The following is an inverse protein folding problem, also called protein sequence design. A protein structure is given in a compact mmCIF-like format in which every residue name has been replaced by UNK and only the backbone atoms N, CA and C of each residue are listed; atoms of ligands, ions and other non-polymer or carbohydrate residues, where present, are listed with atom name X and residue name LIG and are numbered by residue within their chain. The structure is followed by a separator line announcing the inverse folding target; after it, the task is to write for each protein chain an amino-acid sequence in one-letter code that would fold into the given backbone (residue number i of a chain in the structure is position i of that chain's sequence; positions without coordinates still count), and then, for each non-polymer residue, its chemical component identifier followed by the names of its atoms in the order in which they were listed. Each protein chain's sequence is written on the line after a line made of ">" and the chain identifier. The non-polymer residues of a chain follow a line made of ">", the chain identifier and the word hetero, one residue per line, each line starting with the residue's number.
data_IF_214138910899
#
_entry.id   IF_214138910899
#
_cell.length_a   1.000
_cell.length_b   1.000
_cell.length_c   1.000
_cell.angle_alpha   90.00
_cell.angle_beta   90.00
_cell.angle_gamma   90.00
#
_symmetry.space_group_name_H-M   'P 1'
#
loop_
_entity.id
_entity.type
_entity.pdbx_description
1 polymer ?
#
# COMPACT_ATOMS: atom_id res chain seq x y z
N UNK A 1 -45.93 -7.92 -19.97
CA UNK A 1 -45.39 -6.99 -18.35
C UNK A 1 -47.08 -7.86 -17.76
N UNK A 2 -46.62 -8.45 -16.46
CA UNK A 2 -47.60 -8.99 -15.23
C UNK A 2 -48.89 -8.10 -15.30
N UNK A 3 -50.19 -8.81 -15.57
CA UNK A 3 -50.88 -7.86 -15.08
C UNK A 3 -50.84 -7.22 -13.83
N UNK A 4 -50.98 -6.05 -13.80
CA UNK A 4 -51.06 -5.30 -12.05
C UNK A 4 -52.39 -5.65 -11.39
N UNK A 5 -52.21 -6.44 -10.34
CA UNK A 5 -53.72 -7.26 -9.85
C UNK A 5 -53.42 -6.02 -8.56
N UNK A 6 -54.83 -5.09 -8.43
CA UNK A 6 -55.13 -3.81 -7.47
C UNK A 6 -55.35 -4.50 -6.29
N UNK A 7 -55.74 -5.85 -6.16
CA UNK A 7 -56.32 -6.78 -4.53
C UNK A 7 -54.99 -7.06 -3.88
N UNK A 8 -54.18 -7.59 -4.98
CA UNK A 8 -52.68 -7.70 -4.18
C UNK A 8 -51.41 -6.33 -3.83
N UNK A 9 -52.01 -5.78 -3.93
CA UNK A 9 -51.64 -4.22 -4.42
C UNK A 9 -52.00 -4.08 -2.91
N UNK A 10 -53.27 -3.91 -2.52
CA UNK A 10 -54.13 -2.93 -1.30
C UNK A 10 -53.45 -3.97 -0.11
N UNK A 11 -53.27 -5.50 -0.11
CA UNK A 11 -53.31 -6.54 0.68
C UNK A 11 -51.87 -6.07 0.77
N UNK A 12 -50.80 -5.71 0.28
CA UNK A 12 -49.65 -5.72 0.53
C UNK A 12 -49.42 -3.96 1.30
N UNK A 13 -50.19 -3.37 0.77
CA UNK A 13 -49.88 -1.47 1.45
C UNK A 13 -50.69 -1.99 2.93
N UNK A 14 -51.98 -2.48 3.29
CA UNK A 14 -52.45 -2.87 4.28
C UNK A 14 -51.75 -3.52 5.45
N UNK A 15 -50.73 -4.35 4.67
CA UNK A 15 -49.73 -5.32 5.79
C UNK A 15 -48.93 -4.36 6.24
N UNK A 16 -48.76 -3.50 5.74
CA UNK A 16 -47.93 -2.42 6.04
C UNK A 16 -48.31 -1.40 7.42
N UNK A 17 -49.69 -1.35 7.23
CA UNK A 17 -50.01 -0.26 8.48
C UNK A 17 -50.97 0.43 8.17
N UNK A 18 -51.54 0.37 6.93
CA UNK A 18 -52.29 1.57 6.28
C UNK A 18 -53.95 0.63 6.14
N UNK A 19 -55.65 1.24 6.58
CA UNK A 19 -56.21 1.21 6.41
C UNK A 19 -56.82 2.32 4.49
N UNK A 20 -56.84 1.85 3.81
CA UNK A 20 -57.20 1.90 2.82
C UNK A 20 -58.85 2.51 2.27
N UNK A 21 -59.24 3.79 1.64
CA UNK A 21 -60.32 4.30 1.53
C UNK A 21 -60.42 4.48 -0.06
N UNK A 22 -59.56 4.43 -0.77
CA UNK A 22 -59.68 4.05 -2.21
C UNK A 22 -59.36 3.01 -3.13
N UNK A 23 -58.98 2.73 -3.98
CA UNK A 23 -59.20 1.82 -5.07
C UNK A 23 -57.57 2.04 -5.28
N UNK A 24 -56.99 0.78 -5.98
CA UNK A 24 -55.38 1.87 -6.25
C UNK A 24 -55.43 2.69 -7.28
N UNK A 25 -55.21 3.81 -7.25
CA UNK A 25 -54.57 4.52 -7.37
C UNK A 25 -53.54 4.50 -8.94
N UNK A 26 -52.65 3.68 -9.08
CA UNK A 26 -51.29 3.86 -9.46
C UNK A 26 -50.02 3.34 -8.41
N UNK A 27 -49.17 3.38 -8.95
CA UNK A 27 -47.37 2.99 -8.14
C UNK A 27 -47.24 4.05 -7.38
N UNK A 28 -47.25 5.18 -8.25
CA UNK A 28 -46.70 6.31 -7.59
C UNK A 28 -47.54 7.20 -7.35
N UNK A 29 -48.55 6.99 -7.49
CA UNK A 29 -50.08 8.21 -7.20
C UNK A 29 -50.11 8.61 -5.62
N UNK A 30 -50.91 9.09 -5.20
CA UNK A 30 -50.81 9.40 -3.70
C UNK A 30 -51.89 8.36 -3.92
N UNK A 31 -51.90 7.55 -2.48
CA UNK A 31 -52.94 6.78 -2.05
C UNK A 31 -53.94 6.99 -0.77
N UNK A 32 -55.13 7.62 -0.94
CA UNK A 32 -55.73 8.20 0.56
C UNK A 32 -56.30 6.71 1.03
N UNK A 33 -55.43 7.11 2.50
CA UNK A 33 -55.41 6.16 3.18
C UNK A 33 -55.56 6.37 5.13
N UNK A 34 -55.28 5.72 5.91
CA UNK A 34 -55.48 5.91 7.33
C UNK A 34 -54.24 4.95 7.90
N UNK A 35 -53.07 5.80 8.42
CA UNK A 35 -51.99 5.40 9.55
C UNK A 35 -53.07 4.38 10.49
N UNK A 36 -52.39 2.83 10.34
CA UNK A 36 -53.07 2.40 12.18
C UNK A 36 -52.04 2.60 12.93
N UNK A 37 -50.42 3.06 12.75
CA UNK A 37 -50.22 3.71 14.34
C UNK A 37 -50.54 4.89 15.04
N UNK A 38 -50.70 6.18 13.64
CA UNK A 38 -51.32 7.44 14.60
C UNK A 38 -52.16 7.32 14.14
N UNK A 39 -53.01 6.97 13.83
CA UNK A 39 -54.38 7.41 12.97
C UNK A 39 -54.77 8.41 12.18
N UNK A 40 -53.89 9.12 11.96
CA UNK A 40 -53.93 10.29 10.72
C UNK A 40 -53.97 9.93 9.14
N UNK A 41 -54.92 10.98 8.65
CA UNK A 41 -55.14 10.55 7.03
C UNK A 41 -53.69 10.36 6.19
N UNK A 42 -53.57 9.85 5.44
CA UNK A 42 -51.94 9.83 5.09
C UNK A 42 -52.60 9.45 3.21
N UNK A 43 -51.59 10.15 2.57
CA UNK A 43 -51.44 9.88 0.75
C UNK A 43 -49.68 9.36 0.35
N UNK A 44 -49.43 8.00 1.37
CA UNK A 44 -48.43 7.73 0.51
C UNK A 44 -48.68 7.09 -0.37
N UNK A 45 -47.56 6.79 -1.09
CA UNK A 45 -47.79 6.14 -2.01
C UNK A 45 -47.07 3.98 -2.25
N UNK A 46 -47.75 3.27 -3.38
CA UNK A 46 -46.92 2.19 -3.11
C UNK A 46 -45.69 1.81 -3.35
N UNK A 47 -45.12 2.51 -4.04
CA UNK A 47 -43.82 2.96 -4.36
C UNK A 47 -43.07 3.21 -2.52
N UNK A 48 -43.56 4.67 -2.40
CA UNK A 48 -42.48 4.65 -0.93
C UNK A 48 -42.78 3.71 0.26
N UNK A 49 -43.48 2.82 0.06
CA UNK A 49 -44.11 2.05 1.30
C UNK A 49 -43.43 0.72 1.05
N UNK A 50 -43.91 0.17 -0.28
CA UNK A 50 -43.65 -0.92 -0.76
C UNK A 50 -42.11 -1.13 -1.48
N UNK A 51 -41.82 -0.37 -2.57
CA UNK A 51 -41.00 -0.77 -2.84
C UNK A 51 -39.61 0.41 -2.76
N UNK A 52 -39.86 1.01 -1.93
CA UNK A 52 -38.39 2.17 -1.82
C UNK A 52 -38.84 1.84 0.12
N UNK A 53 -39.80 1.32 0.98
CA UNK A 53 -39.67 0.69 2.15
C UNK A 53 -39.47 2.05 3.10
N UNK A 54 -40.21 3.05 2.62
CA UNK A 54 -40.31 4.37 3.79
C UNK A 54 -41.24 4.23 5.03
N UNK A 55 -41.82 3.25 5.25
CA UNK A 55 -42.94 3.37 6.29
C UNK A 55 -44.50 3.54 5.92
N UNK A 56 -45.33 2.86 6.31
CA UNK A 56 -46.86 3.51 6.30
C UNK A 56 -47.19 5.04 6.11
N UNK A 57 -46.67 5.83 6.81
CA UNK A 57 -46.71 7.41 6.35
C UNK A 57 -46.16 8.29 6.85
N UNK A 58 -45.93 9.42 6.37
CA UNK A 58 -45.10 10.58 6.14
C UNK A 58 -44.98 10.65 7.93
N UNK A 59 -45.99 11.36 8.45
CA UNK A 59 -45.74 11.59 9.67
C UNK A 59 -44.98 10.83 11.10
N UNK A 60 -45.16 9.71 10.68
CA UNK A 60 -44.85 8.42 11.64
C UNK A 60 -43.01 8.10 11.12
N UNK A 61 -43.25 8.17 9.83
CA UNK A 61 -40.93 8.42 9.34
C UNK A 61 -40.77 9.88 9.91
N UNK A 62 -41.21 11.08 9.64
CA UNK A 62 -41.07 11.84 9.96
C UNK A 62 -40.59 12.14 11.52
N UNK A 63 -41.63 11.74 12.75
CA UNK A 63 -41.11 11.48 14.18
C UNK A 63 -40.05 10.49 14.22
N UNK A 64 -39.95 8.89 13.46
CA UNK A 64 -39.10 8.08 13.70
C UNK A 64 -37.81 8.95 13.39
N UNK A 65 -37.70 9.75 12.34
CA UNK A 65 -36.31 10.18 12.05
C UNK A 65 -36.03 11.31 12.68
N UNK A 66 -36.75 12.35 13.34
CA UNK A 66 -36.35 13.16 14.12
C UNK A 66 -35.92 12.95 15.27
N UNK A 67 -36.68 11.70 15.90
CA UNK A 67 -36.48 11.28 17.08
C UNK A 67 -34.74 10.71 17.30
N UNK A 68 -34.20 9.91 16.08
CA UNK A 68 -32.82 9.25 15.40
C UNK A 68 -32.14 10.39 15.60
N UNK A 69 -32.53 12.12 14.71
CA UNK A 69 -31.70 12.95 14.55
C UNK A 69 -30.98 13.78 15.64
N UNK A 70 -32.28 13.42 17.04
CA UNK A 70 -32.62 14.05 18.19
C UNK A 70 -31.41 13.28 19.54
N UNK A 71 -30.87 11.82 19.13
CA UNK A 71 -30.22 11.09 19.76
C UNK A 71 -28.95 11.61 19.18
N UNK A 72 -28.70 11.36 18.10
CA UNK A 72 -27.52 11.54 17.35
C UNK A 72 -26.84 12.76 17.90
N UNK A 73 -27.95 14.07 17.86
CA UNK A 73 -27.28 15.52 18.32
C UNK A 73 -27.23 15.57 20.14
N UNK A 74 -27.93 14.47 20.74
CA UNK A 74 -27.30 14.34 22.14
C UNK A 74 -26.19 14.02 22.72
N UNK A 75 -25.26 14.56 22.30
CA UNK A 75 -23.72 14.14 22.55
C UNK A 75 -23.37 15.44 24.07
N UNK A 76 -22.89 14.17 25.19
CA UNK A 76 -22.05 15.29 25.93
C UNK A 76 -20.87 15.96 25.58
N UNK A 77 -21.12 16.72 26.64
CA UNK A 77 -19.86 17.76 26.26
C UNK A 77 -18.61 17.59 26.38
N UNK A 78 -18.04 16.43 27.24
CA UNK A 78 -16.80 15.94 27.51
C UNK A 78 -16.59 14.64 25.80
N UNK A 79 -17.24 14.16 25.57
CA UNK A 79 -17.01 13.24 24.26
C UNK A 79 -16.95 14.74 22.95
N UNK A 80 -17.61 15.53 23.51
CA UNK A 80 -17.52 16.36 22.42
C UNK A 80 -16.25 17.17 21.94
N UNK A 81 -15.91 17.41 23.55
CA UNK A 81 -14.66 17.89 23.42
C UNK A 81 -13.19 16.93 22.91
N UNK A 82 -13.34 15.38 23.70
CA UNK A 82 -12.40 15.09 22.90
C UNK A 82 -12.04 14.94 21.81
N UNK A 83 -13.26 14.69 21.06
CA UNK A 83 -13.63 14.20 19.31
C UNK A 83 -12.72 15.57 18.83
N UNK A 84 -13.21 17.10 19.20
CA UNK A 84 -12.80 18.55 18.67
C UNK A 84 -11.11 18.62 18.93
N UNK A 85 -10.46 17.75 20.17
CA UNK A 85 -9.45 17.96 20.75
C UNK A 85 -8.60 17.14 20.07
N UNK A 86 -8.77 15.58 19.29
CA UNK A 86 -8.26 14.87 18.46
C UNK A 86 -8.09 14.89 17.13
N UNK A 87 -8.79 16.45 16.54
CA UNK A 87 -8.62 17.36 15.70
C UNK A 87 -8.01 18.42 15.56
N UNK A 88 -6.98 18.19 16.55
CA UNK A 88 -6.20 19.51 17.04
C UNK A 88 -7.09 20.89 17.10
N UNK A 89 -8.17 21.00 17.73
CA UNK A 89 -8.36 22.38 18.17
C UNK A 89 -9.06 22.33 19.65
N UNK A 90 -8.11 23.23 20.04
CA UNK A 90 -8.68 23.00 21.38
C UNK A 90 -10.14 24.09 22.01
N UNK A 91 -11.33 23.47 22.37
CA UNK A 91 -12.42 24.11 23.19
C UNK A 91 -11.90 25.98 23.49
N UNK A 92 -12.82 26.68 23.67
CA UNK A 92 -12.18 28.10 24.36
C UNK A 92 -13.59 28.16 25.24
N UNK A 93 -14.95 27.86 24.71
CA UNK A 93 -16.23 28.08 25.51
C UNK A 93 -16.68 26.33 25.45
N UNK A 94 -17.67 26.48 26.15
CA UNK A 94 -18.23 25.32 26.37
C UNK A 94 -19.32 24.53 24.93
N UNK A 95 -19.33 23.65 25.50
CA UNK A 95 -19.82 22.74 23.89
C UNK A 95 -21.67 23.55 23.97
N UNK A 96 -21.74 23.90 22.29
CA UNK A 96 -22.83 24.47 22.20
C UNK A 96 -24.10 23.84 21.43
N UNK A 97 -23.40 22.42 20.96
CA UNK A 97 -24.53 21.30 20.39
C UNK A 97 -23.81 20.98 18.99
N UNK A 98 -24.16 19.83 18.66
CA UNK A 98 -23.41 19.45 17.49
C UNK A 98 -23.77 20.21 15.79
N UNK A 99 -24.69 21.03 15.58
CA UNK A 99 -25.25 22.18 14.77
C UNK A 99 -24.36 23.73 15.17
N UNK A 100 -23.69 23.84 16.07
CA UNK A 100 -23.67 25.25 16.36
C UNK A 100 -22.11 25.71 15.82
N UNK A 101 -21.31 27.09 16.03
CA UNK A 101 -20.13 27.27 15.96
C UNK A 101 -19.98 27.27 16.98
N UNK A 102 -18.74 26.77 17.09
CA UNK A 102 -18.05 26.04 18.51
C UNK A 102 -16.64 26.93 18.77
N UNK A 103 -16.48 27.70 19.37
CA UNK A 103 -15.25 28.61 19.38
C UNK A 103 -14.13 27.78 20.06
N UNK A 104 -12.87 27.46 19.00
CA UNK A 104 -11.77 26.92 19.83
C UNK A 104 -10.47 27.61 18.75
N UNK A 105 -8.96 27.14 19.52
CA UNK A 105 -8.34 27.68 19.03
C UNK A 105 -7.39 26.84 18.37
N UNK A 106 -7.17 26.56 17.19
CA UNK A 106 -6.41 25.72 16.29
C UNK A 106 -5.40 25.55 16.76
N UNK A 107 -4.94 24.15 17.23
CA UNK A 107 -3.29 24.09 17.82
C UNK A 107 -2.51 23.78 16.91
N UNK A 108 -2.99 24.01 15.46
CA UNK A 108 -1.60 23.76 14.48
C UNK A 108 -1.30 25.67 13.78
N UNK A 109 -2.26 26.11 13.94
CA UNK A 109 -1.70 27.42 13.08
C UNK A 109 -2.12 28.65 14.14
N UNK A 110 -2.73 28.52 15.42
CA UNK A 110 -2.67 28.96 16.77
C UNK A 110 -4.02 30.31 16.61
N UNK A 111 -5.06 30.00 15.72
CA UNK A 111 -5.50 30.81 15.62
C UNK A 111 -6.59 30.53 15.70
N UNK A 112 -7.93 31.44 16.65
CA UNK A 112 -9.34 31.64 17.11
C UNK A 112 -9.90 31.27 15.55
N UNK A 113 -10.70 29.89 15.97
CA UNK A 113 -11.34 28.99 14.73
C UNK A 113 -12.86 29.16 15.44
N UNK A 114 -14.07 29.09 14.65
CA UNK A 114 -15.44 28.67 14.65
C UNK A 114 -15.64 27.01 13.73
N UNK A 115 -15.41 26.38 14.86
CA UNK A 115 -15.58 24.64 14.73
C UNK A 115 -17.07 24.42 14.60
N UNK A 116 -17.69 23.62 13.48
CA UNK A 116 -18.95 22.60 13.84
C UNK A 116 -18.83 21.01 14.00
N UNK A 117 -19.35 20.90 15.25
CA UNK A 117 -18.94 18.96 15.70
C UNK A 117 -19.66 18.40 14.54
N UNK A 118 -20.48 18.74 13.78
CA UNK A 118 -20.88 17.67 12.85
C UNK A 118 -20.06 17.86 11.40
N UNK A 119 -19.39 19.06 11.63
CA UNK A 119 -18.82 19.09 9.88
C UNK A 119 -17.69 18.13 10.15
N UNK A 120 -17.15 18.48 11.56
CA UNK A 120 -15.70 17.48 11.82
C UNK A 120 -16.06 15.82 11.77
N UNK A 121 -16.91 15.89 13.04
CA UNK A 121 -17.02 14.47 13.43
C UNK A 121 -18.02 13.28 12.43
N UNK A 122 -19.35 14.30 11.62
CA UNK A 122 -20.03 13.04 10.98
C UNK A 122 -19.65 13.42 9.63
N UNK A 123 -19.33 14.63 8.81
CA UNK A 123 -18.62 15.02 7.63
C UNK A 123 -17.32 14.50 7.30
N UNK A 124 -16.51 14.51 8.69
CA UNK A 124 -14.88 14.15 8.39
C UNK A 124 -13.73 15.63 7.84
N UNK A 125 -14.53 16.29 7.56
CA UNK A 125 -13.93 17.64 7.57
C UNK A 125 -12.72 18.50 8.46
N UNK A 126 -11.98 18.80 7.56
CA UNK A 126 -10.94 19.60 8.61
C UNK A 126 -11.42 20.88 9.08
N UNK A 127 -11.08 20.79 10.69
CA UNK A 127 -11.91 21.94 11.78
C UNK A 127 -10.92 22.95 11.51
N UNK A 128 -9.90 23.06 11.17
CA UNK A 128 -9.59 25.09 10.70
C UNK A 128 -9.44 25.34 8.73
N UNK A 129 -10.66 25.81 8.71
CA UNK A 129 -11.01 26.60 7.27
C UNK A 129 -9.70 27.46 7.02
N UNK A 130 -8.52 27.99 7.69
CA UNK A 130 -7.15 28.06 7.42
C UNK A 130 -6.41 27.45 7.08
N UNK A 131 -6.31 25.75 7.65
CA UNK A 131 -5.42 25.18 6.82
C UNK A 131 -5.72 24.44 6.41
N UNK A 132 -6.98 24.11 5.91
CA UNK A 132 -7.64 23.74 5.00
C UNK A 132 -7.52 24.30 3.87
N UNK A 133 -7.10 25.36 3.84
CA UNK A 133 -6.82 26.39 2.90
C UNK A 133 -8.43 27.46 2.05
N UNK A 134 -9.20 26.66 2.50
CA UNK A 134 -10.34 27.11 2.28
C UNK A 134 -10.83 28.85 2.34
N UNK A 135 -10.25 29.14 3.47
CA UNK A 135 -10.23 30.55 3.62
C UNK A 135 -8.47 31.41 3.89
N UNK A 136 -8.22 32.21 2.87
CA UNK A 136 -6.65 32.28 2.58
C UNK A 136 -6.68 33.50 3.90
N UNK A 137 -5.19 33.48 4.63
CA UNK A 137 -4.65 34.35 5.49
C UNK A 137 -4.37 35.58 4.21
N UNK A 138 -4.11 36.56 5.16
CA UNK A 138 -3.35 38.07 4.23
C UNK A 138 -2.33 37.74 4.15
N UNK A 139 -1.84 38.22 2.78
CA UNK A 139 -0.29 37.96 2.31
C UNK A 139 0.73 38.37 3.17
N UNK A 140 0.77 39.48 3.88
CA UNK A 140 1.65 39.75 4.57
C UNK A 140 1.67 38.99 6.05
N UNK A 141 1.13 38.47 7.35
CA UNK A 141 0.74 37.75 7.64
C UNK A 141 0.71 35.87 7.41
N UNK A 142 0.82 36.02 6.19
CA UNK A 142 1.48 34.58 5.64
C UNK A 142 3.08 34.49 5.96
N UNK A 143 3.69 35.83 4.96
CA UNK A 143 5.06 35.82 4.99
C UNK A 143 5.78 35.91 5.94
N UNK A 144 5.76 36.91 7.09
CA UNK A 144 5.55 36.35 8.44
C UNK A 144 5.58 35.22 8.98
N UNK A 145 4.74 35.04 9.15
CA UNK A 145 4.60 33.28 9.41
C UNK A 145 5.75 32.27 8.42
N UNK A 146 5.81 32.28 7.60
CA UNK A 146 6.79 31.50 6.63
C UNK A 146 7.94 32.12 6.61
N UNK A 147 8.50 32.91 7.04
CA UNK A 147 10.11 33.86 7.26
C UNK A 147 10.09 33.22 9.29
N UNK A 148 9.78 32.86 9.86
CA UNK A 148 9.51 32.41 10.92
C UNK A 148 9.89 30.69 11.27
N UNK A 149 9.32 30.18 9.88
CA UNK A 149 9.92 28.86 9.51
C UNK A 149 10.98 28.87 9.08
N UNK A 150 12.00 30.05 8.93
CA UNK A 150 13.66 30.02 8.02
C UNK A 150 13.21 30.15 6.64
N UNK A 151 11.95 30.95 6.14
CA UNK A 151 11.84 30.81 4.87
C UNK A 151 11.52 32.30 3.92
N UNK A 152 12.17 32.45 3.32
CA UNK A 152 11.77 33.94 3.06
C UNK A 152 10.71 34.13 1.65
N UNK A 153 9.71 34.36 1.72
CA UNK A 153 9.01 34.69 0.62
C UNK A 153 9.17 35.54 -0.32
N UNK A 154 9.39 35.00 -1.85
CA UNK A 154 9.81 35.07 -2.86
C UNK A 154 8.62 35.98 -4.22
N UNK A 155 7.44 35.14 -3.76
CA UNK A 155 6.37 35.88 -4.56
C UNK A 155 4.86 35.77 -3.18
N UNK A 156 3.95 36.89 -3.86
CA UNK A 156 2.61 36.56 -3.13
C UNK A 156 2.22 35.49 -2.71
N UNK A 157 1.46 34.90 -1.60
CA UNK A 157 1.12 34.13 -0.74
C UNK A 157 -0.21 33.44 -2.03
N UNK A 158 0.03 32.45 -2.57
CA UNK A 158 -0.39 31.59 -3.55
C UNK A 158 -1.80 31.42 -2.79
N UNK A 159 -1.82 31.07 -1.42
CA UNK A 159 -2.73 29.76 -0.31
C UNK A 159 -1.67 28.85 0.19
N UNK A 160 -2.36 28.05 1.35
CA UNK A 160 -2.52 27.23 2.26
C UNK A 160 -1.42 25.88 1.16
N UNK A 161 -2.46 25.87 0.75
CA UNK A 161 -2.11 24.21 -0.21
C UNK A 161 -1.41 24.48 -1.34
N UNK A 162 -0.97 25.20 -1.55
CA UNK A 162 -0.30 25.69 -2.90
C UNK A 162 1.34 26.02 -2.82
N UNK A 163 1.91 25.58 -3.77
CA UNK A 163 3.79 25.81 -3.86
C UNK A 163 4.17 27.32 -3.50
N UNK A 164 4.77 27.23 -2.77
CA UNK A 164 5.04 28.60 -2.57
C UNK A 164 6.46 28.93 -2.60
N UNK A 165 7.10 29.34 -3.70
CA UNK A 165 8.50 29.99 -3.64
C UNK A 165 9.07 30.85 -3.13
N UNK A 166 9.98 30.37 -2.38
CA UNK A 166 11.07 30.30 -1.02
C UNK A 166 11.81 30.61 -1.31
N UNK A 167 12.88 31.55 -0.87
CA UNK A 167 14.54 31.22 -0.34
C UNK A 167 14.58 31.15 1.10
N UNK A 168 15.06 29.24 1.35
CA UNK A 168 15.91 29.59 3.23
C UNK A 168 16.63 30.12 2.99
N UNK A 169 16.40 30.62 4.58
CA UNK A 169 17.27 31.78 5.21
C UNK A 169 18.74 31.46 5.64
N UNK A 170 18.92 29.56 5.88
CA UNK A 170 19.70 29.07 6.48
C UNK A 170 20.60 28.35 4.93
N UNK A 171 19.99 28.11 3.93
CA UNK A 171 20.74 27.32 2.94
C UNK A 171 20.91 28.05 1.52
N UNK A 172 20.26 29.45 1.62
CA UNK A 172 19.75 30.04 0.96
C UNK A 172 19.38 29.55 -0.55
N UNK A 173 18.91 28.16 -0.69
CA UNK A 173 19.00 27.87 -1.90
C UNK A 173 16.61 27.88 -1.68
N UNK A 174 16.75 28.21 -3.31
CA UNK A 174 15.09 28.06 -3.55
C UNK A 174 14.43 26.65 -3.76
N UNK A 175 13.35 26.70 -2.76
CA UNK A 175 12.74 26.16 -2.35
C UNK A 175 11.31 25.98 -2.69
N UNK A 176 10.28 25.50 -2.74
CA UNK A 176 8.87 25.59 -3.22
C UNK A 176 7.53 24.77 -2.15
N UNK A 177 7.51 24.72 -0.91
CA UNK A 177 7.19 24.25 0.03
C UNK A 177 5.80 24.62 0.18
N UNK A 178 4.07 24.18 0.47
CA UNK A 178 3.38 24.74 1.31
C UNK A 178 3.38 24.59 2.59
N UNK A 179 2.13 26.04 2.65
CA UNK A 179 2.39 26.76 4.15
C UNK A 179 1.86 25.61 4.82
N UNK A 180 0.88 25.13 4.47
CA UNK A 180 0.64 24.05 5.10
C UNK A 180 1.54 22.89 5.88
N UNK A 181 2.62 22.41 4.61
CA UNK A 181 3.49 21.47 5.26
C UNK A 181 4.47 22.23 5.90
N UNK A 182 4.82 23.39 5.64
CA UNK A 182 6.02 23.80 6.69
C UNK A 182 5.68 24.09 8.09
N UNK A 183 4.06 24.06 8.18
CA UNK A 183 3.94 24.11 9.46
C UNK A 183 3.73 22.64 10.36
N UNK A 184 3.72 21.49 9.69
CA UNK A 184 3.70 20.57 10.02
C UNK A 184 5.28 19.58 10.06
N UNK A 185 6.57 20.39 9.49
CA UNK A 185 7.64 19.52 9.57
C UNK A 185 8.20 20.81 10.09
N UNK A 186 9.36 19.73 10.91
CA UNK A 186 10.43 20.09 11.44
C UNK A 186 11.55 21.22 10.68
N UNK A 187 11.70 20.78 9.44
CA UNK A 187 12.54 21.33 8.28
C UNK A 187 11.70 21.59 7.27
N UNK A 188 11.41 22.91 6.92
CA UNK A 188 10.85 22.95 5.73
C UNK A 188 11.63 23.11 4.31
N UNK A 189 12.94 23.02 4.64
CA UNK A 189 13.41 23.22 3.52
C UNK A 189 14.28 22.02 3.10
N UNK A 190 13.54 21.65 1.80
CA UNK A 190 14.26 19.89 1.49
C UNK A 190 15.82 20.03 1.55
N UNK A 191 16.25 21.03 1.11
CA UNK A 191 18.03 20.28 0.96
C UNK A 191 18.66 20.47 2.57
N UNK A 192 18.23 21.41 3.65
CA UNK A 192 18.92 21.60 5.25
C UNK A 192 18.39 20.01 5.54
N UNK A 193 16.75 19.51 5.46
CA UNK A 193 16.44 17.94 5.86
C UNK A 193 17.12 17.30 4.82
N UNK A 194 18.04 17.17 3.79
CA UNK A 194 18.64 16.31 3.49
C UNK A 194 17.75 15.59 2.70
N UNK A 195 16.77 16.17 2.39
CA UNK A 195 15.50 15.03 1.18
C UNK A 195 15.47 14.94 0.34
N UNK A 196 16.67 16.65 -0.45
CA UNK A 196 16.56 16.75 -1.75
C UNK A 196 18.36 17.30 -1.44
N UNK A 197 19.13 16.97 -3.16
CA UNK A 197 20.83 17.43 -3.02
C UNK A 197 20.60 18.06 -4.28
N UNK A 198 21.57 18.77 -4.76
CA UNK A 198 21.71 19.71 -5.57
C UNK A 198 22.57 18.56 -6.68
N UNK A 199 21.60 19.20 -8.50
CA UNK A 199 21.54 17.92 -9.56
C UNK A 199 23.33 17.75 -9.77
N UNK A 200 24.09 18.57 -9.74
CA UNK A 200 25.36 18.39 -9.83
C UNK A 200 26.02 17.45 -8.75
N UNK A 201 25.96 18.11 -7.62
CA UNK A 201 26.16 17.03 -6.14
C UNK A 201 25.83 15.72 -6.36
N UNK A 202 24.67 15.61 -6.77
CA UNK A 202 24.18 14.05 -7.39
C UNK A 202 24.95 13.44 -8.01
N UNK A 203 25.36 13.97 -9.06
CA UNK A 203 25.66 13.50 -10.61
C UNK A 203 27.09 13.14 -9.91
N UNK A 204 28.01 13.85 -9.45
CA UNK A 204 29.11 13.62 -8.87
C UNK A 204 28.98 12.30 -7.78
N UNK A 205 27.81 12.34 -6.66
CA UNK A 205 28.28 11.51 -5.96
C UNK A 205 27.61 9.61 -6.50
N UNK A 206 26.92 9.89 -7.74
CA UNK A 206 26.82 8.60 -8.34
C UNK A 206 28.27 8.49 -9.04
N UNK A 207 29.25 9.40 -9.26
CA UNK A 207 30.18 8.67 -10.58
C UNK A 207 30.98 8.18 -9.14
N UNK A 208 31.56 8.81 -8.36
CA UNK A 208 32.63 8.81 -7.41
C UNK A 208 32.11 7.05 -6.68
N UNK A 209 30.56 6.56 -6.61
CA UNK A 209 30.11 5.52 -6.59
C UNK A 209 30.71 4.40 -7.29
N UNK A 210 31.01 4.66 -8.84
CA UNK A 210 31.05 3.82 -9.97
C UNK A 210 30.05 3.85 -10.94
N UNK A 211 29.00 5.04 -10.62
CA UNK A 211 27.60 5.03 -11.31
C UNK A 211 27.75 6.07 -12.49
N UNK A 212 27.41 5.79 -13.86
CA UNK A 212 27.55 6.91 -14.61
C UNK A 212 25.77 7.23 -14.64
N UNK A 213 25.27 8.04 -14.22
CA UNK A 213 24.06 8.92 -14.59
C UNK A 213 23.81 8.64 -16.09
N UNK A 214 22.36 8.66 -16.55
CA UNK A 214 22.00 8.31 -18.05
C UNK A 214 21.20 9.09 -18.03
N UNK A 215 20.02 9.55 -17.05
CA UNK A 215 19.37 10.82 -17.27
C UNK A 215 19.56 11.65 -16.09
N UNK A 216 18.91 12.91 -16.39
CA UNK A 216 18.81 13.85 -15.01
C UNK A 216 18.46 13.84 -13.84
N UNK A 217 19.04 14.85 -12.97
CA UNK A 217 18.69 13.77 -11.21
C UNK A 217 17.41 13.93 -11.18
N UNK A 218 16.41 13.07 -10.69
CA UNK A 218 14.89 13.06 -10.42
C UNK A 218 14.47 14.35 -9.61
N UNK A 219 16.04 14.91 -8.88
CA UNK A 219 15.01 15.79 -7.97
C UNK A 219 14.91 15.38 -6.34
N UNK A 220 14.82 14.17 -6.42
CA UNK A 220 14.92 12.92 -4.56
C UNK A 220 15.85 12.17 -4.91
N UNK A 221 16.09 12.54 -3.84
CA UNK A 221 17.23 11.31 -3.12
C UNK A 221 16.64 9.35 -3.04
N UNK A 222 15.52 9.55 -3.21
CA UNK A 222 14.96 8.46 -2.85
C UNK A 222 14.15 7.65 -4.24
N UNK A 223 13.80 8.59 -5.23
CA UNK A 223 13.71 8.16 -6.44
C UNK A 223 14.56 7.09 -7.23
N UNK A 224 14.14 6.31 -8.11
CA UNK A 224 14.71 5.90 -8.34
C UNK A 224 15.62 6.56 -10.10
N UNK A 225 16.90 6.46 -10.69
CA UNK A 225 17.45 7.54 -11.60
C UNK A 225 18.36 5.51 -12.12
N UNK A 226 18.61 6.37 -13.60
CA UNK A 226 19.13 5.29 -14.58
C UNK A 226 20.07 5.40 -14.77
N UNK A 227 21.13 4.40 -14.19
CA UNK A 227 22.80 5.13 -14.33
C UNK A 227 23.03 3.33 -15.26
N UNK A 228 24.48 3.95 -15.51
CA UNK A 228 25.22 2.97 -16.37
C UNK A 228 26.41 2.30 -15.20
N UNK A 229 26.90 1.05 -15.02
CA UNK A 229 28.25 0.69 -14.35
C UNK A 229 29.23 1.04 -14.72
N UNK A 230 30.09 1.80 -14.02
CA UNK A 230 30.84 1.85 -15.24
C UNK A 230 31.94 0.91 -15.09
N UNK A 231 31.97 -0.13 -13.93
CA UNK A 231 33.01 -1.08 -14.21
C UNK A 231 32.42 -2.45 -15.01
N UNK A 232 31.07 -2.26 -15.25
CA UNK A 232 30.87 -3.34 -16.27
C UNK A 232 29.76 -3.41 -17.36
N UNK A 233 29.67 -1.98 -17.53
CA UNK A 233 28.87 -1.49 -19.00
C UNK A 233 27.44 -1.62 -18.88
N UNK A 234 26.91 -2.10 -18.08
CA UNK A 234 25.36 -2.74 -17.68
C UNK A 234 24.56 -1.65 -17.32
N UNK A 235 23.51 -1.60 -17.52
CA UNK A 235 22.46 -0.62 -17.06
C UNK A 235 21.93 -0.66 -16.07
N UNK A 236 21.49 0.35 -14.40
CA UNK A 236 21.19 -0.21 -13.41
C UNK A 236 20.05 1.11 -13.05
N UNK A 237 19.39 0.47 -12.25
CA UNK A 237 18.43 1.44 -11.39
C UNK A 237 18.79 1.80 -10.21
N UNK A 238 19.36 2.80 -9.90
CA UNK A 238 19.99 3.27 -8.87
C UNK A 238 19.16 3.53 -8.25
N UNK A 239 19.53 4.55 -6.83
CA UNK A 239 18.56 5.13 -5.89
C UNK A 239 19.50 5.76 -4.65
N UNK A 240 20.04 7.16 -4.73
CA UNK A 240 20.75 7.72 -4.59
C UNK A 240 21.19 7.83 -2.56
N UNK A 241 19.92 7.62 -2.15
CA UNK A 241 20.49 7.60 -0.55
C UNK A 241 20.80 6.21 -0.50
N UNK A 242 20.68 4.74 -1.61
CA UNK A 242 21.13 4.23 -1.04
C UNK A 242 23.11 4.17 -1.32
N UNK A 243 23.34 4.60 -2.27
CA UNK A 243 24.71 5.09 -2.72
C UNK A 243 25.64 5.84 -1.75
N UNK A 244 24.93 6.96 -1.32
CA UNK A 244 25.10 7.26 0.08
C UNK A 244 25.34 6.76 0.62
N UNK A 245 24.43 5.77 1.12
CA UNK A 245 24.85 5.08 2.69
C UNK A 245 25.48 3.99 2.54
N UNK A 246 26.13 3.34 1.77
CA UNK A 246 26.91 2.14 1.16
C UNK A 246 28.21 2.71 0.61
N UNK A 247 27.79 3.61 -0.04
CA UNK A 247 29.17 4.77 -0.30
C UNK A 247 30.22 3.56 -1.70
N UNK A 248 29.44 3.12 -2.77
CA UNK A 248 29.54 2.16 -3.45
C UNK A 248 28.32 1.79 -4.51
N UNK A 249 28.45 1.54 -5.93
CA UNK A 249 27.36 1.12 -6.89
C UNK A 249 26.65 -0.29 -6.25
N UNK A 250 25.76 -0.38 -6.38
CA UNK A 250 24.44 -1.67 -6.04
C UNK A 250 24.44 -1.90 -7.38
N UNK A 251 25.43 -2.43 -8.28
CA UNK A 251 24.95 -3.12 -9.89
C UNK A 251 24.81 -4.34 -9.40
N UNK A 252 23.38 -4.91 -9.58
CA UNK A 252 23.23 -6.50 -9.79
C UNK A 252 23.74 -7.51 -10.56
N UNK A 253 24.11 -6.80 -11.65
CA UNK A 253 25.23 -7.87 -12.55
C UNK A 253 26.57 -7.91 -11.97
N UNK A 254 26.68 -7.18 -10.93
CA UNK A 254 28.34 -7.27 -10.18
C UNK A 254 28.08 -7.70 -9.00
N UNK A 255 27.22 -7.96 -8.32
CA UNK A 255 26.87 -8.99 -6.68
C UNK A 255 28.01 -9.53 -6.72
N UNK A 256 28.85 -9.46 -5.64
CA UNK A 256 29.89 -11.08 -5.17
C UNK A 256 28.88 -11.74 -4.70
N UNK A 257 27.98 -11.70 -4.07
CA UNK A 257 27.18 -12.03 -3.16
C UNK A 257 26.07 -13.06 -3.60
N UNK A 258 26.03 -14.25 -3.79
CA UNK A 258 24.89 -14.94 -4.77
C UNK A 258 25.13 -16.46 -5.23
N UNK A 259 24.52 -17.44 -6.16
CA UNK A 259 24.88 -18.64 -6.02
C UNK A 259 25.26 -18.24 -7.71
N UNK A 260 25.96 -18.53 -8.53
CA UNK A 260 26.78 -18.32 -9.72
C UNK A 260 27.00 -19.63 -10.84
N UNK A 261 25.78 -19.95 -11.29
CA UNK A 261 25.74 -21.24 -12.22
C UNK A 261 27.25 -21.72 -12.64
N UNK A 262 27.99 -20.33 -13.05
CA UNK A 262 29.18 -20.90 -13.92
C UNK A 262 30.25 -21.62 -13.06
N UNK A 263 30.00 -21.80 -11.81
CA UNK A 263 31.52 -21.80 -10.70
C UNK A 263 30.77 -23.26 -10.19
N UNK A 264 31.75 -24.24 -9.89
CA UNK A 264 31.75 -25.06 -9.00
C UNK A 264 30.85 -25.19 -7.92
N UNK A 265 29.99 -26.25 -6.87
CA UNK A 265 28.48 -25.82 -6.32
C UNK A 265 28.68 -27.56 -6.09
N UNK A 266 27.33 -27.31 -4.70
CA UNK A 266 27.60 -28.07 -4.13
C UNK A 266 25.30 -28.36 -4.35
N UNK A 267 24.85 -29.45 -3.65
CA UNK A 267 23.32 -29.48 -3.65
C UNK A 267 23.45 -30.24 -2.15
N UNK A 268 22.98 -30.11 -1.35
CA UNK A 268 23.09 -30.66 0.09
C UNK A 268 21.37 -30.37 0.53
N UNK A 269 21.23 -31.73 1.51
CA UNK A 269 20.13 -32.19 2.09
C UNK A 269 20.49 -32.18 3.61
N UNK A 270 20.03 -31.28 4.49
CA UNK A 270 20.24 -31.06 5.35
C UNK A 270 19.19 -31.45 6.46
N UNK A 271 19.27 -31.64 8.27
CA UNK A 271 18.13 -32.05 8.58
C UNK A 271 18.24 -31.59 10.09
N UNK A 272 17.39 -30.52 10.47
CA UNK A 272 17.24 -30.00 11.79
C UNK A 272 15.76 -30.80 13.06
N UNK A 273 16.95 -31.54 13.90
CA UNK A 273 16.21 -32.59 14.56
C UNK A 273 15.24 -31.58 15.64
N UNK A 274 15.24 -30.67 16.03
CA UNK A 274 14.31 -30.28 17.38
C UNK A 274 13.40 -29.28 16.13
N UNK A 275 13.57 -28.81 15.14
CA UNK A 275 11.97 -28.38 14.36
C UNK A 275 11.44 -29.34 13.25
N UNK A 276 11.90 -30.46 13.30
CA UNK A 276 11.89 -31.49 12.64
C UNK A 276 11.27 -31.48 11.51
N UNK A 277 12.70 -30.77 10.34
CA UNK A 277 12.32 -30.23 9.30
C UNK A 277 13.91 -30.53 8.30
N UNK A 278 13.58 -30.99 6.90
CA UNK A 278 14.64 -30.87 6.27
C UNK A 278 14.41 -30.17 5.26
N UNK A 279 16.01 -29.71 4.58
CA UNK A 279 16.07 -28.65 3.71
C UNK A 279 16.79 -29.35 2.63
N UNK A 280 16.39 -29.15 1.37
CA UNK A 280 17.27 -28.91 0.42
C UNK A 280 17.67 -27.74 -0.12
N UNK A 281 18.92 -27.53 -0.30
CA UNK A 281 19.78 -26.14 -1.31
C UNK A 281 21.11 -26.56 -1.97
N UNK A 282 21.29 -25.56 -2.74
CA UNK A 282 23.01 -25.31 -3.14
C UNK A 282 23.35 -24.14 -2.84
N UNK A 283 25.01 -24.34 -2.85
CA UNK A 283 25.90 -23.30 -2.69
C UNK A 283 27.03 -23.33 -3.32
N UNK A 284 27.59 -22.47 -3.88
CA UNK A 284 28.93 -22.62 -4.52
C UNK A 284 30.16 -23.15 -3.22
N UNK A 285 31.07 -23.59 -3.86
CA UNK A 285 32.05 -23.96 -3.29
C UNK A 285 33.21 -22.87 -3.01
N UNK A 286 33.32 -22.88 -1.52
CA UNK A 286 33.71 -21.64 -0.59
C UNK A 286 33.07 -20.69 0.06
N UNK A 287 31.73 -20.96 -0.29
CA UNK A 287 30.34 -20.10 0.24
C UNK A 287 30.29 -19.88 1.85
N UNK A 288 30.53 -21.23 2.33
CA UNK A 288 30.44 -21.36 4.18
C UNK A 288 29.22 -21.80 3.87
N UNK A 289 27.95 -21.44 3.19
CA UNK A 289 26.57 -21.92 3.46
C UNK A 289 26.41 -22.83 4.15
N UNK A 290 26.79 -23.97 3.86
CA UNK A 290 26.46 -25.53 4.60
C UNK A 290 26.78 -25.12 6.42
N UNK A 291 28.12 -24.29 6.56
CA UNK A 291 28.94 -24.04 7.53
C UNK A 291 27.32 -23.35 8.47
N UNK A 292 27.63 -22.13 7.38
CA UNK A 292 26.33 -21.32 7.93
C UNK A 292 25.10 -21.82 8.85
N UNK A 293 24.50 -23.29 8.24
CA UNK A 293 23.42 -23.98 8.61
C UNK A 293 23.45 -24.88 9.81
N UNK A 294 24.43 -25.37 9.85
CA UNK A 294 25.16 -26.25 10.82
C UNK A 294 25.39 -25.42 12.28
N UNK A 295 26.06 -24.15 12.07
CA UNK A 295 26.19 -23.24 13.39
C UNK A 295 24.38 -23.21 14.06
N UNK A 296 23.45 -23.03 12.72
CA UNK A 296 22.14 -22.65 13.68
C UNK A 296 21.22 -24.52 13.40
N UNK A 297 22.18 -25.24 14.09
CA UNK A 297 21.43 -26.73 14.75
C UNK A 297 21.10 -27.52 13.75
N UNK A 298 21.25 -27.10 11.97
CA UNK A 298 20.93 -28.30 11.21
C UNK A 298 22.40 -29.11 11.10
N UNK A 299 22.04 -30.68 10.31
CA UNK A 299 22.97 -31.43 10.19
C UNK A 299 23.05 -32.01 8.59
N UNK A 300 24.07 -32.29 8.63
CA UNK A 300 24.68 -32.94 6.98
C UNK A 300 24.02 -33.91 6.74
N UNK A 301 23.24 -34.69 5.62
CA UNK A 301 22.62 -35.67 5.52
C UNK A 301 23.16 -36.33 3.94
N UNK A 302 23.41 -35.80 3.19
CA UNK A 302 23.96 -35.68 2.13
C UNK A 302 24.48 -34.54 1.38
N UNK A 303 25.60 -34.92 0.56
CA UNK A 303 26.43 -33.58 -0.14
C UNK A 303 27.10 -33.81 -1.21
N UNK A 304 26.60 -33.18 -2.24
CA UNK A 304 27.02 -34.18 -3.39
C UNK A 304 27.47 -32.86 -4.95
N UNK A 305 28.35 -32.84 -4.49
CA UNK A 305 29.47 -31.96 -5.81
C UNK A 305 29.26 -31.83 -7.14
N UNK A 306 28.68 -30.46 -7.96
CA UNK A 306 28.47 -30.54 -8.91
C UNK A 306 28.74 -29.37 -9.75
N UNK A 307 28.31 -29.20 -10.79
CA UNK A 307 28.49 -27.62 -11.63
C UNK A 307 27.23 -27.25 -11.58
N UNK A 308 27.54 -25.44 -11.15
CA UNK A 308 26.74 -24.70 -10.47
C UNK A 308 25.24 -24.83 -11.44
N UNK A 309 24.98 -25.39 -12.89
CA UNK A 309 24.11 -25.42 -13.61
C UNK A 309 23.44 -26.99 -13.29
N UNK A 310 24.19 -27.69 -13.08
CA UNK A 310 23.65 -28.88 -12.62
C UNK A 310 22.98 -28.80 -11.14
N UNK A 311 23.49 -28.04 -10.28
CA UNK A 311 22.97 -27.87 -9.16
C UNK A 311 21.79 -27.18 -8.88
N UNK A 312 21.30 -26.66 -9.82
CA UNK A 312 20.36 -25.34 -10.03
C UNK A 312 19.52 -26.47 -10.84
N UNK A 313 19.72 -27.36 -11.71
CA UNK A 313 18.74 -28.24 -12.12
C UNK A 313 18.06 -29.41 -10.62
N UNK A 314 19.05 -29.88 -9.89
CA UNK A 314 18.99 -30.52 -9.04
C UNK A 314 18.36 -30.23 -8.09
N UNK A 315 18.31 -29.12 -7.40
CA UNK A 315 17.31 -28.46 -6.60
C UNK A 315 16.01 -28.11 -7.22
N UNK A 316 15.89 -27.59 -8.15
CA UNK A 316 14.62 -27.31 -9.15
C UNK A 316 13.56 -28.45 -9.00
N UNK A 317 14.44 -29.73 -9.52
CA UNK A 317 13.68 -31.37 -9.39
C UNK A 317 12.71 -31.50 -8.36
N UNK A 318 13.87 -31.10 -7.09
CA UNK A 318 13.27 -32.31 -5.66
C UNK A 318 12.32 -30.89 -5.32
N UNK A 319 12.38 -29.66 -5.83
CA UNK A 319 11.17 -28.61 -5.31
C UNK A 319 10.29 -28.65 -5.81
N UNK A 320 10.18 -28.92 -7.22
CA UNK A 320 9.03 -29.29 -8.21
C UNK A 320 8.30 -30.55 -8.05
N UNK A 321 9.20 -31.41 -7.11
CA UNK A 321 8.49 -32.84 -6.95
C UNK A 321 7.63 -32.56 -5.56
N UNK A 322 8.04 -31.42 -4.58
CA UNK A 322 7.74 -31.20 -3.27
C UNK A 322 6.50 -30.39 -3.42
N UNK A 323 6.46 -29.55 -4.51
CA UNK A 323 5.54 -28.68 -5.11
C UNK A 323 4.27 -29.71 -5.50
N UNK A 324 4.47 -30.66 -6.27
CA UNK A 324 3.65 -31.51 -6.54
C UNK A 324 2.88 -32.52 -5.71
N UNK A 325 3.40 -32.56 -4.72
CA UNK A 325 3.06 -33.41 -3.83
C UNK A 325 2.37 -32.46 -2.93
N UNK A 326 2.07 -31.11 -3.18
CA UNK A 326 1.46 -30.39 -1.99
C UNK A 326 1.79 -30.25 -0.27
N UNK A 327 3.32 -30.40 -0.71
CA UNK A 327 3.79 -30.60 0.82
C UNK A 327 4.12 -28.69 1.40
N UNK A 328 3.60 -28.75 2.61
CA UNK A 328 3.73 -27.18 2.61
C UNK A 328 5.22 -27.35 3.74
N UNK A 329 5.64 -26.17 3.53
CA UNK A 329 7.08 -25.81 4.29
C UNK A 329 6.88 -26.21 5.83
N UNK A 330 8.52 -26.86 5.90
CA UNK A 330 8.91 -27.35 7.12
C UNK A 330 9.00 -26.49 8.45
N UNK A 331 9.67 -25.04 8.23
CA UNK A 331 9.99 -23.98 8.76
C UNK A 331 9.40 -22.59 8.11
N UNK A 332 9.34 -21.60 9.04
CA UNK A 332 8.96 -20.37 8.97
C UNK A 332 10.13 -19.41 8.51
N UNK A 333 10.10 -18.69 8.24
CA UNK A 333 11.06 -17.60 8.06
C UNK A 333 11.56 -17.24 9.53
N UNK A 334 10.88 -17.01 10.62
CA UNK A 334 11.63 -16.66 11.82
C UNK A 334 12.38 -18.15 12.64
N UNK A 335 11.96 -19.28 12.34
CA UNK A 335 12.55 -20.21 12.61
C UNK A 335 14.06 -20.35 11.83
N UNK A 336 14.16 -19.58 10.36
CA UNK A 336 15.39 -19.09 9.73
C UNK A 336 15.51 -18.10 9.58
N UNK A 337 16.43 -17.38 10.65
CA UNK A 337 17.16 -15.50 10.65
C UNK A 337 18.30 -15.50 9.14
N UNK A 338 18.90 -17.11 9.05
CA UNK A 338 20.05 -17.12 7.97
C UNK A 338 19.38 -17.31 6.66
N UNK A 339 18.11 -17.60 6.60
CA UNK A 339 17.48 -17.34 5.20
C UNK A 339 17.49 -19.09 4.51
N UNK A 340 16.73 -19.04 3.51
CA UNK A 340 16.45 -20.54 3.12
C UNK A 340 14.98 -21.17 3.76
N UNK A 341 13.86 -20.40 4.48
CA UNK A 341 13.01 -21.47 4.84
C UNK A 341 11.94 -21.76 3.78
N UNK A 342 12.05 -21.84 2.79
CA UNK A 342 11.20 -21.79 1.24
C UNK A 342 11.22 -22.84 0.78
N UNK A 343 12.58 -23.30 1.02
CA UNK A 343 13.12 -25.04 0.32
C UNK A 343 13.27 -26.10 1.57
N UNK A 344 12.23 -25.92 2.40
CA UNK A 344 12.55 -27.01 3.30
C UNK A 344 11.00 -27.43 3.56
N UNK A 345 10.74 -29.19 3.96
CA UNK A 345 9.70 -30.04 4.15
C UNK A 345 9.63 -30.23 5.38
N UNK A 346 8.48 -30.43 6.32
CA UNK A 346 8.49 -31.10 7.58
C UNK A 346 8.36 -32.29 7.57
N UNK A 347 9.65 -33.00 8.18
CA UNK A 347 9.76 -34.85 8.62
C UNK A 347 8.50 -35.90 8.68
N UNK A 348 7.15 -34.60 9.05
CA UNK A 348 6.63 -36.08 9.78
C UNK A 348 5.32 -35.89 7.93
N UNK A 349 5.64 -34.74 7.03
CA UNK A 349 5.09 -35.25 5.85
C UNK A 349 6.28 -35.97 4.76
N UNK A 350 7.17 -35.79 5.28
CA UNK A 350 8.10 -37.27 4.36
C UNK A 350 9.30 -37.57 5.10
N UNK A 351 9.39 -38.54 5.17
CA UNK A 351 10.61 -39.17 6.23
C UNK A 351 11.86 -39.26 5.31
N UNK A 352 12.90 -39.45 6.11
CA UNK A 352 14.43 -39.23 5.76
C UNK A 352 14.97 -40.35 4.55
N UNK A 353 14.34 -41.44 4.65
CA UNK A 353 14.63 -42.31 3.19
C UNK A 353 13.86 -42.11 1.94
N UNK A 354 12.77 -41.42 2.02
CA UNK A 354 12.19 -40.80 0.69
C UNK A 354 12.75 -39.10 0.40
N UNK A 355 13.68 -38.52 1.14
CA UNK A 355 13.80 -37.87 0.85
C UNK A 355 15.50 -38.04 0.52
N UNK A 356 16.38 -38.74 0.52
CA UNK A 356 17.55 -38.98 0.14
C UNK A 356 16.75 -39.77 -1.05
N UNK A 357 16.01 -40.21 -1.33
CA UNK A 357 15.93 -40.89 -2.69
C UNK A 357 15.70 -40.24 -3.58
N UNK A 358 14.57 -38.96 -3.04
CA UNK A 358 14.17 -37.85 -4.48
C UNK A 358 15.64 -36.95 -4.15
N UNK A 359 16.54 -36.89 -3.89
CA UNK A 359 17.79 -36.23 -3.67
C UNK A 359 18.57 -36.97 -4.81
N UNK A 360 18.78 -38.57 -4.79
CA UNK A 360 19.50 -39.05 -5.72
C UNK A 360 19.14 -39.18 -6.83
N UNK A 361 17.69 -39.55 -7.06
CA UNK A 361 16.78 -39.11 -8.03
C UNK A 361 17.51 -37.59 -9.08
N UNK A 362 17.39 -36.54 -8.18
CA UNK A 362 17.64 -35.29 -8.34
C UNK A 362 18.75 -34.99 -9.09
N UNK A 363 19.96 -35.74 -8.45
CA UNK A 363 21.40 -35.95 -9.01
C UNK A 363 21.35 -36.75 -10.31
N UNK A 364 20.86 -37.62 -10.44
CA UNK A 364 20.62 -38.29 -11.59
C UNK A 364 19.99 -37.70 -12.56
N UNK A 365 18.89 -37.22 -12.90
CA UNK A 365 18.47 -36.54 -13.16
C UNK A 365 19.41 -35.34 -13.90
N UNK A 366 20.01 -34.36 -13.04
CA UNK A 366 20.81 -33.37 -13.14
C UNK A 366 22.42 -33.69 -14.21
N UNK A 367 22.34 -35.27 -13.71
CA UNK A 367 23.48 -35.76 -14.61
C UNK A 367 23.56 -36.14 -15.83
N UNK A 368 22.37 -36.56 -16.54
CA UNK A 368 21.95 -37.02 -17.81
C UNK A 368 22.65 -36.08 -18.61
N UNK A 369 23.06 -36.59 -19.71
CA UNK A 369 23.47 -35.50 -21.20
C UNK A 369 21.79 -35.40 -21.55
N UNK A 370 21.54 -34.45 -21.65
CA UNK A 370 20.64 -34.02 -23.31
C UNK A 370 20.75 -35.02 -23.97
N UNK A 371 19.78 -35.91 -24.68
CA UNK A 371 19.76 -36.51 -25.70
C UNK A 371 19.12 -35.35 -26.40
N UNK A 372 20.33 -35.35 -27.81
CA UNK A 372 19.82 -34.10 -28.67
C UNK A 372 18.46 -34.88 -29.36
N UNK A 373 17.11 -34.50 -29.23
CA UNK A 373 16.42 -34.69 -29.95
C UNK A 373 16.81 -34.47 -31.44
N UNK A 374 16.17 -35.21 -32.66
CA UNK A 374 16.61 -35.20 -33.77
C UNK A 374 15.55 -33.80 -34.44
N UNK A 375 17.15 -33.09 -35.10
CA UNK A 375 16.65 -31.83 -35.67
C UNK A 375 16.68 -32.47 -37.48
N UNK A 376 15.64 -33.30 -38.09
CA UNK A 376 15.28 -33.13 -39.47
C UNK A 376 14.97 -31.83 -39.82
N UNK A 377 16.32 -30.73 -40.03
CA UNK A 377 15.72 -29.89 -40.71
C UNK A 377 16.23 -30.20 -42.38
N UNK A 378 15.09 -29.71 -43.05
CA UNK A 378 15.91 -29.78 -44.58
C UNK A 378 16.25 -28.79 -44.92
N UNK A 379 17.20 -28.96 -45.29
CA UNK A 379 18.76 -28.75 -46.43
C UNK A 379 17.95 -27.46 -47.48
N UNK A 380 18.44 -26.42 -47.63
CA UNK A 380 18.13 -25.35 -47.97
C UNK A 380 19.16 -25.39 -49.33
N UNK A 381 18.46 -25.50 -50.82
CA UNK A 381 18.99 -25.84 -51.74
C UNK A 381 19.03 -24.27 -52.31
N UNK A 382 20.59 -24.05 -52.82
CA UNK A 382 21.13 -23.18 -53.69
C UNK A 382 20.61 -23.02 -55.23
N UNK A 383 19.95 -21.90 -55.64
CA UNK A 383 19.95 -21.48 -56.82
C UNK A 383 18.54 -20.84 -57.05
N UNK A 384 18.71 -19.86 -57.99
CA UNK A 384 17.99 -19.01 -58.65
C UNK A 384 16.89 -17.92 -58.36
N UNK A 385 16.70 -16.77 -58.87
CA UNK A 385 15.84 -15.93 -59.36
C UNK A 385 16.07 -14.82 -59.23
N UNK A 386 17.18 -13.54 -60.06
CA UNK A 386 16.25 -12.81 -60.86
C UNK A 386 14.44 -12.26 -60.58
N UNK A 387 14.65 -11.32 -60.35
CA UNK A 387 13.38 -9.97 -60.89
C UNK A 387 12.26 -10.11 -59.82
N UNK A 388 11.65 -9.14 -59.08
CA UNK A 388 11.43 -7.96 -59.99
C UNK A 388 11.33 -6.82 -58.47
#
# INVERSE_FOLDING_TARGET
>A
MAKIDPIARAAAMSARGLILKAPYPGADKPWPAICKTCMQPTKSSYTSVITKGQGPCFTCGQRKSSAAAARKRAVPAEVAEDKIREANVKPLETFPGTQGAWRGLCLTCLREIDVWYCSVVYSGNGACYYCSGTRQIPDADARAELLTLGLEALVPYPGSNEKWRSRCTTCKKIVDPTLCNARKTKSPCRFCAQRATDPEVAVETMKEAGLRPLTAFPGNVKAVWRAEHIDCGKQVDAVLDKVIQRRRASCIHCVQYGFKQALPAFLYLLVHTALGAAKIGICNDGSGRIRTHELNGWRQVLVTPLSGYQAVRAEQHVLNHWLALDLPQGVSRLDMPQGGWTETVALRDRSLPELREAFDAAVASAVRPRCSGSATDPSPSEEDGYLF
#
